data_IF_269235652385
#
_entry.id   IF_269235652385
#
_cell.length_a   1.000
_cell.length_b   1.000
_cell.length_c   1.000
_cell.angle_alpha   90.00
_cell.angle_beta   90.00
_cell.angle_gamma   90.00
#
_symmetry.space_group_name_H-M   'P 1'
#
loop_
_entity.id
_entity.type
_entity.pdbx_description
1 polymer ?
#
# COMPACT_ATOMS: atom_id res chain seq x y z
N UNK A 1 3.40 14.86 7.89
CA UNK A 1 3.51 14.59 6.39
C UNK A 1 3.67 13.04 6.07
N UNK A 2 2.53 12.33 5.64
CA UNK A 2 2.44 11.21 4.69
C UNK A 2 3.76 10.92 3.78
N UNK A 3 4.92 10.35 4.15
CA UNK A 3 5.86 9.84 3.43
C UNK A 3 5.06 9.05 2.00
N UNK A 4 5.33 9.45 0.91
CA UNK A 4 5.11 9.01 -0.38
C UNK A 4 5.65 7.63 -0.51
N UNK A 5 5.42 6.12 -0.45
CA UNK A 5 6.18 5.28 -0.54
C UNK A 5 7.11 5.30 -1.90
N UNK A 6 8.52 4.90 -2.18
CA UNK A 6 9.12 5.35 -2.90
C UNK A 6 9.38 3.67 -3.79
N UNK A 7 9.18 3.67 -5.50
CA UNK A 7 9.42 2.36 -5.90
C UNK A 7 10.63 2.08 -5.85
N UNK A 8 12.02 2.69 -6.13
CA UNK A 8 13.18 2.76 -5.98
C UNK A 8 13.61 2.29 -4.88
N UNK A 9 13.04 2.61 -3.97
CA UNK A 9 13.60 2.36 -1.97
C UNK A 9 12.71 0.28 -2.40
N UNK A 10 11.46 -0.06 -2.93
CA UNK A 10 10.82 -0.79 -2.84
C UNK A 10 11.84 -1.95 -3.79
N UNK A 11 11.89 -1.87 -4.73
CA UNK A 11 13.06 -2.59 -5.68
C UNK A 11 14.45 -2.56 -4.96
N UNK A 12 15.37 -1.75 -4.23
CA UNK A 12 16.37 -1.93 -3.83
C UNK A 12 16.48 -2.78 -2.30
N UNK A 13 15.34 -2.86 -1.68
CA UNK A 13 14.96 -3.69 -0.87
C UNK A 13 14.74 -4.95 -1.30
N UNK A 14 13.88 -5.30 -2.45
CA UNK A 14 13.83 -6.48 -3.38
C UNK A 14 15.26 -7.07 -3.97
N UNK A 15 16.06 -6.45 -4.18
CA UNK A 15 17.24 -6.77 -4.64
C UNK A 15 18.59 -7.24 -3.34
N UNK A 16 18.12 -6.49 -2.34
CA UNK A 16 18.90 -6.56 -0.81
C UNK A 16 18.43 -7.84 -0.20
N UNK A 17 17.30 -7.97 -0.57
CA UNK A 17 16.30 -9.35 -0.38
C UNK A 17 16.81 -10.64 -0.93
N UNK A 18 17.90 -10.58 -1.69
CA UNK A 18 18.19 -12.01 -2.54
C UNK A 18 16.93 -11.98 -3.71
N UNK A 19 16.61 -11.08 -4.42
CA UNK A 19 16.09 -10.79 -5.43
C UNK A 19 14.46 -11.29 -5.16
N UNK A 20 14.10 -10.60 -3.55
CA UNK A 20 12.66 -10.76 -3.42
C UNK A 20 12.55 -11.71 -2.09
N UNK A 21 13.38 -12.68 -2.76
CA UNK A 21 13.52 -14.12 -1.50
C UNK A 21 13.18 -14.33 -0.08
N UNK A 22 13.35 -12.72 -0.03
CA UNK A 22 13.14 -12.68 1.80
C UNK A 22 12.28 -11.98 2.45
N UNK A 23 11.46 -10.96 1.49
CA UNK A 23 10.26 -10.24 1.54
C UNK A 23 10.43 -9.31 2.26
N UNK A 24 11.54 -8.71 2.02
CA UNK A 24 11.78 -7.10 2.81
C UNK A 24 10.51 -6.38 2.05
N UNK A 25 10.86 -6.52 0.80
CA UNK A 25 10.11 -5.09 0.14
C UNK A 25 8.28 -4.96 0.86
N UNK A 26 7.91 -6.31 1.02
CA UNK A 26 6.76 -6.38 1.51
C UNK A 26 5.97 -5.42 2.94
N UNK A 27 7.35 -5.78 3.56
CA UNK A 27 7.68 -5.14 4.67
C UNK A 27 7.67 -3.83 4.86
N UNK A 28 8.23 -3.02 4.11
CA UNK A 28 8.00 -1.75 3.47
C UNK A 28 6.82 -0.72 3.38
N UNK A 29 6.12 -2.09 2.70
CA UNK A 29 4.44 -2.00 1.75
C UNK A 29 3.21 -2.05 2.93
N UNK A 30 3.82 -2.61 4.03
CA UNK A 30 3.33 -2.84 5.32
C UNK A 30 2.35 -3.84 5.66
N UNK A 31 2.64 -4.81 4.75
CA UNK A 31 2.20 -6.12 4.57
C UNK A 31 2.84 -7.41 5.26
N UNK A 32 2.98 -6.87 6.11
CA UNK A 32 3.33 -7.96 7.25
C UNK A 32 3.38 -9.62 7.89
N UNK A 33 1.72 -10.11 6.96
CA UNK A 33 1.16 -11.28 7.11
C UNK A 33 2.09 -11.69 5.46
N UNK A 34 1.93 -11.23 4.75
CA UNK A 34 2.83 -11.10 3.22
C UNK A 34 3.84 -11.52 3.17
N UNK A 35 4.66 -10.55 3.83
CA UNK A 35 6.02 -10.73 3.74
C UNK A 35 6.83 -11.99 5.01
N UNK A 36 5.80 -12.07 6.30
CA UNK A 36 5.62 -13.51 6.93
C UNK A 36 5.95 -14.83 6.10
N UNK A 37 4.63 -14.68 5.31
CA UNK A 37 4.15 -16.13 4.40
C UNK A 37 5.28 -16.26 3.71
N UNK A 38 6.01 -15.36 2.81
CA UNK A 38 7.38 -15.02 2.00
C UNK A 38 8.72 -15.48 2.65
N UNK A 39 8.50 -15.15 3.63
CA UNK A 39 9.85 -15.81 4.71
C UNK A 39 10.02 -17.35 4.98
N UNK A 40 9.03 -17.73 5.49
CA UNK A 40 8.66 -19.45 5.38
C UNK A 40 8.19 -19.85 4.54
N UNK A 41 7.81 -19.26 3.20
CA UNK A 41 7.82 -19.99 2.24
C UNK A 41 9.13 -20.13 0.99
N UNK A 42 9.79 -19.40 1.56
CA UNK A 42 11.17 -18.51 0.99
C UNK A 42 11.20 -18.46 -0.49
N UNK A 43 10.44 -17.64 -0.05
CA UNK A 43 10.00 -16.72 -1.86
C UNK A 43 9.88 -17.62 -2.84
N UNK A 44 9.10 -18.57 -2.54
CA UNK A 44 8.61 -20.00 -2.86
C UNK A 44 9.04 -20.62 -4.73
N UNK A 45 10.54 -20.79 -4.67
CA UNK A 45 10.97 -21.12 -5.74
C UNK A 45 11.24 -19.68 -7.23
N UNK A 46 11.51 -18.88 -6.38
CA UNK A 46 12.57 -17.80 -7.18
C UNK A 46 10.88 -17.28 -8.49
N UNK A 47 9.78 -18.25 -8.76
CA UNK A 47 9.03 -17.70 -9.51
C UNK A 47 8.18 -16.42 -8.78
N UNK A 48 7.96 -16.36 -7.55
CA UNK A 48 7.09 -15.58 -6.60
C UNK A 48 7.89 -14.29 -6.74
N UNK A 49 9.06 -14.43 -6.73
CA UNK A 49 10.30 -12.83 -6.80
C UNK A 49 9.91 -12.54 -8.24
N UNK A 50 10.32 -13.12 -9.27
CA UNK A 50 9.92 -12.78 -10.91
C UNK A 50 8.54 -11.98 -11.04
N UNK A 51 7.28 -12.20 -10.76
CA UNK A 51 6.25 -12.28 -10.57
C UNK A 51 6.18 -10.58 -9.94
N UNK A 52 6.45 -11.01 -8.84
CA UNK A 52 6.63 -9.28 -7.55
C UNK A 52 7.14 -7.99 -8.43
N UNK A 53 8.40 -8.24 -9.76
CA UNK A 53 8.22 -7.13 -9.99
C UNK A 53 7.94 -6.89 -11.02
N UNK A 54 6.73 -7.40 -11.57
CA UNK A 54 5.64 -6.77 -12.45
C UNK A 54 4.63 -5.92 -11.93
N UNK A 55 4.07 -6.63 -10.47
CA UNK A 55 3.46 -6.18 -9.47
C UNK A 55 3.81 -4.78 -8.49
N UNK A 56 4.79 -4.79 -8.14
CA UNK A 56 5.48 -3.78 -7.08
C UNK A 56 4.59 -2.36 -7.94
N UNK A 57 4.85 -2.00 -8.91
CA UNK A 57 4.57 -0.66 -9.52
C UNK A 57 2.74 -0.56 -9.66
N UNK A 58 1.89 -1.00 -9.82
CA UNK A 58 0.57 -1.47 -9.59
C UNK A 58 0.48 -1.07 -7.80
N UNK A 59 1.37 -2.05 -7.36
CA UNK A 59 0.87 -2.26 -5.59
C UNK A 59 1.64 -0.69 -4.86
N UNK A 60 2.52 0.06 -5.37
CA UNK A 60 2.45 1.60 -5.17
C UNK A 60 1.54 2.67 -5.62
N UNK A 61 1.43 2.33 -6.75
CA UNK A 61 0.28 3.47 -7.12
C UNK A 61 -0.75 3.17 -6.39
N UNK A 62 -1.42 2.30 -6.39
CA UNK A 62 -2.90 1.56 -5.80
C UNK A 62 -2.62 2.19 -3.90
N UNK A 63 -1.37 1.94 -3.04
CA UNK A 63 -1.23 2.71 -2.14
C UNK A 63 -1.27 4.38 -1.82
N UNK A 64 -0.67 4.70 -2.82
CA UNK A 64 -0.67 6.28 -2.82
C UNK A 64 -1.74 6.54 -3.22
N UNK A 65 -2.71 5.86 -4.17
CA UNK A 65 -4.10 6.61 -4.24
C UNK A 65 -4.92 6.56 -2.78
N UNK A 66 -4.85 5.24 -2.19
CA UNK A 66 -5.52 5.17 -1.07
C UNK A 66 -5.32 6.10 0.06
N UNK A 67 -4.24 6.68 -0.19
CA UNK A 67 -3.44 7.81 0.86
C UNK A 67 -3.94 9.16 0.25
N UNK A 68 -4.25 9.06 -0.81
CA UNK A 68 -4.66 10.37 -1.32
C UNK A 68 -6.09 10.60 -0.92
N UNK A 69 -6.68 9.70 -1.38
CA UNK A 69 -8.59 9.32 -1.29
C UNK A 69 -8.53 9.77 0.53
N UNK A 70 -7.85 9.12 1.29
CA UNK A 70 -7.47 8.79 2.64
C UNK A 70 -7.75 10.21 3.28
N UNK A 71 -6.40 10.89 2.55
CA UNK A 71 -6.34 12.58 2.55
C UNK A 71 -7.26 13.63 2.26
N UNK A 72 -8.39 13.33 1.25
CA UNK A 72 -9.29 14.20 0.68
C UNK A 72 -10.26 13.74 1.89
N UNK A 73 -10.38 12.31 2.36
CA UNK A 73 -11.53 12.76 3.00
C UNK A 73 -11.49 12.68 4.45
N UNK A 74 -10.14 13.11 4.81
CA UNK A 74 -9.86 13.70 6.15
C UNK A 74 -9.25 15.25 5.85
N UNK A 75 -9.75 15.78 4.79
CA UNK A 75 -9.22 17.24 4.67
C UNK A 75 -10.91 17.90 4.87
N UNK A 76 -10.83 18.93 5.97
CA UNK A 76 -12.06 19.85 5.99
C UNK A 76 -12.40 20.16 5.04
N UNK A 77 -13.48 20.05 4.33
CA UNK A 77 -14.47 20.65 3.48
C UNK A 77 -13.95 20.07 2.07
N UNK A 78 -13.86 18.78 2.23
CA UNK A 78 -13.71 17.84 0.96
C UNK A 78 -15.46 17.87 -0.03
N UNK A 79 -15.82 17.96 1.07
CA UNK A 79 -17.41 17.57 0.74
C UNK A 79 -17.72 15.86 0.84
N UNK A 80 -16.50 15.28 0.81
CA UNK A 80 -16.31 13.34 0.97
C UNK A 80 -17.64 12.79 1.99
N UNK A 81 -17.37 13.38 2.92
CA UNK A 81 -17.84 13.01 4.56
C UNK A 81 -18.82 13.83 5.19
N UNK A 82 -19.92 14.65 4.49
CA UNK A 82 -21.14 15.01 4.98
C UNK A 82 -21.89 13.99 4.96
N UNK A 83 -21.87 13.64 6.75
CA UNK A 83 -23.31 13.18 7.02
C UNK A 83 -24.75 13.46 5.96
N UNK A 84 -25.49 12.34 5.29
CA UNK A 84 -26.25 12.37 4.51
C UNK A 84 -27.25 14.04 5.33
N UNK A 85 -27.39 14.92 4.88
CA UNK A 85 -27.45 16.16 5.38
C UNK A 85 -28.95 15.73 6.28
N UNK A 86 -28.72 15.58 7.94
CA UNK A 86 -30.18 15.19 8.26
C UNK A 86 -31.11 16.38 7.73
N UNK A 87 -32.60 15.65 7.38
CA UNK A 87 -33.11 16.76 6.40
C UNK A 87 -33.53 17.90 7.78
N UNK A 88 -33.26 18.81 6.86
CA UNK A 88 -33.41 20.37 7.74
C UNK A 88 -34.98 20.67 8.00
N UNK A 89 -35.66 19.66 7.64
CA UNK A 89 -36.79 18.78 7.92
C UNK A 89 -37.49 18.88 9.79
N UNK A 90 -36.15 18.35 10.05
CA UNK A 90 -36.74 18.19 11.59
C UNK A 90 -35.65 18.85 12.70
N UNK A 91 -35.69 20.50 11.89
CA UNK A 91 -34.99 21.04 12.81
C UNK A 91 -36.10 22.65 13.44
N UNK A 92 -37.17 22.42 12.92
CA UNK A 92 -38.38 23.33 13.17
C UNK A 92 -39.57 22.58 13.85
#
# INVERSE_FOLDING_TARGET
>A
MVAVKSVAVTYLLWIVGGFGVLGLHRFYLGRWVSGLIWLLTGGLFFIGALVDLFLIPGQVQLENLSQQLLRQAMAPGSGAWEPPAEPVALQR
#
